data_IF_900897563424
#
_entry.id   IF_900897563424
#
_cell.length_a   1.000
_cell.length_b   1.000
_cell.length_c   1.000
_cell.angle_alpha   90.00
_cell.angle_beta   90.00
_cell.angle_gamma   90.00
#
_symmetry.space_group_name_H-M   'P 1'
#
loop_
_entity.id
_entity.type
_entity.pdbx_description
1 polymer ?
#
# COMPACT_ATOMS: atom_id res chain seq x y z
N UNK A 1 -19.51 10.29 -6.55
CA UNK A 1 -20.25 8.99 -7.86
C UNK A 1 -18.83 9.19 -9.08
N UNK A 2 -18.13 10.69 -9.40
CA UNK A 2 -17.48 10.67 -9.93
C UNK A 2 -16.01 11.23 -10.37
N UNK A 3 -15.45 10.95 -8.97
CA UNK A 3 -13.83 11.04 -8.87
C UNK A 3 -13.44 9.19 -8.56
N UNK A 4 -14.25 8.66 -8.36
CA UNK A 4 -13.38 6.75 -8.39
C UNK A 4 -12.83 7.00 -10.33
N UNK A 5 -13.93 7.39 -11.00
CA UNK A 5 -13.05 7.07 -12.26
C UNK A 5 -11.77 7.93 -12.91
N UNK A 6 -11.64 8.77 -11.54
CA UNK A 6 -10.48 9.85 -11.98
C UNK A 6 -9.25 9.55 -11.86
N UNK A 7 -8.95 8.37 -10.78
CA UNK A 7 -7.95 8.12 -10.12
C UNK A 7 -7.48 6.65 -11.18
N UNK A 8 -8.30 6.15 -12.04
CA UNK A 8 -7.93 4.97 -13.20
C UNK A 8 -7.87 5.38 -14.68
N UNK A 9 -7.74 6.38 -15.14
CA UNK A 9 -8.04 7.05 -16.25
C UNK A 9 -6.23 7.34 -16.35
N UNK A 10 -5.81 6.82 -17.58
CA UNK A 10 -4.69 7.62 -18.06
C UNK A 10 -3.63 8.73 -18.51
N UNK A 11 -4.98 9.42 -18.69
CA UNK A 11 -5.57 10.76 -19.20
C UNK A 11 -4.53 12.01 -17.56
N UNK A 12 -5.12 11.14 -16.43
CA UNK A 12 -5.20 11.60 -15.43
C UNK A 12 -3.59 11.61 -14.50
N UNK A 13 -2.23 10.85 -15.19
CA UNK A 13 -1.56 10.46 -14.82
C UNK A 13 -0.33 11.65 -14.06
N UNK A 14 -0.68 12.70 -14.95
CA UNK A 14 -0.69 13.97 -14.36
C UNK A 14 -1.12 14.51 -13.48
N UNK A 15 -2.04 14.38 -12.57
CA UNK A 15 -2.88 15.06 -11.94
C UNK A 15 -1.76 14.86 -10.58
N UNK A 16 -2.06 15.66 -9.66
CA UNK A 16 -1.61 15.40 -7.79
C UNK A 16 -2.28 13.91 -7.25
N UNK A 17 -3.25 13.38 -7.87
CA UNK A 17 -4.43 12.13 -7.49
C UNK A 17 -3.67 10.88 -8.62
N UNK A 18 -2.72 10.71 -9.46
CA UNK A 18 -2.14 10.02 -10.42
C UNK A 18 -1.53 8.41 -9.67
N UNK A 19 -1.70 7.84 -10.68
CA UNK A 19 -1.24 6.25 -9.59
C UNK A 19 0.22 6.58 -9.65
N UNK A 20 0.79 7.44 -10.36
CA UNK A 20 2.82 7.42 -10.14
C UNK A 20 2.59 8.53 -8.68
N UNK A 21 2.18 9.85 -8.69
CA UNK A 21 2.12 10.23 -7.07
C UNK A 21 1.65 9.77 -6.14
N UNK A 22 0.55 8.70 -6.14
CA UNK A 22 0.32 7.96 -5.18
C UNK A 22 1.28 6.46 -4.40
N UNK A 23 1.97 6.11 -5.83
CA UNK A 23 2.76 4.72 -5.30
C UNK A 23 4.70 5.69 -4.73
N UNK A 24 4.72 6.81 -5.20
CA UNK A 24 5.89 8.04 -4.52
C UNK A 24 5.40 8.37 -3.46
N UNK A 25 4.14 9.05 -2.78
CA UNK A 25 3.54 9.30 -1.73
C UNK A 25 3.95 7.49 -0.81
N UNK A 26 3.10 6.61 -1.25
CA UNK A 26 3.52 5.24 -0.60
C UNK A 26 5.26 4.73 0.29
N UNK A 27 6.14 5.21 -0.62
CA UNK A 27 7.55 5.60 -0.51
C UNK A 27 7.60 6.49 0.45
N UNK A 28 7.19 7.61 0.38
CA UNK A 28 7.77 8.53 1.21
C UNK A 28 6.80 8.38 2.47
N UNK A 29 6.16 7.72 3.01
CA UNK A 29 5.44 7.10 3.99
C UNK A 29 5.99 5.79 4.32
N UNK A 30 6.42 4.95 3.64
CA UNK A 30 7.68 4.16 4.21
C UNK A 30 8.72 4.63 4.58
N UNK A 31 9.37 5.75 4.20
CA UNK A 31 10.46 6.39 4.56
C UNK A 31 10.53 6.87 5.80
N UNK A 32 9.48 7.42 6.15
CA UNK A 32 9.38 8.12 7.45
C UNK A 32 8.66 7.45 8.74
N UNK A 33 8.41 5.99 8.41
CA UNK A 33 7.71 4.85 9.28
C UNK A 33 8.49 3.88 9.27
N UNK A 34 9.53 3.06 8.42
CA UNK A 34 10.55 2.27 8.67
C UNK A 34 11.58 2.68 7.23
N UNK A 35 12.44 3.20 7.63
CA UNK A 35 13.52 3.76 6.96
C UNK A 35 14.52 2.62 6.43
N UNK A 36 14.68 1.90 7.60
CA UNK A 36 14.99 0.01 7.21
C UNK A 36 14.65 -0.28 5.58
N UNK A 37 13.38 0.00 5.83
CA UNK A 37 13.21 -1.64 4.39
C UNK A 37 12.89 -0.08 3.73
N UNK A 38 12.76 1.29 3.45
CA UNK A 38 13.10 2.02 2.43
C UNK A 38 14.17 1.58 2.31
N UNK A 39 15.60 2.01 3.07
CA UNK A 39 17.07 1.79 2.41
C UNK A 39 17.09 0.43 1.80
N UNK A 40 16.54 -0.51 2.10
CA UNK A 40 16.67 -1.88 1.46
C UNK A 40 15.89 -1.73 0.08
N UNK A 41 14.58 -1.18 0.11
CA UNK A 41 14.26 -1.19 -1.33
C UNK A 41 14.82 -0.42 -2.25
N UNK A 42 15.70 0.62 -1.81
CA UNK A 42 16.68 1.34 -2.84
C UNK A 42 17.63 0.67 -2.89
N UNK A 43 18.72 0.13 -2.15
CA UNK A 43 19.41 -1.45 -2.21
C UNK A 43 19.48 -2.08 -3.25
N UNK A 44 18.38 -2.74 -3.06
CA UNK A 44 17.66 -3.81 -3.66
C UNK A 44 17.33 -3.49 -5.35
N UNK A 45 16.76 -2.10 -5.53
CA UNK A 45 16.13 -1.40 -6.56
C UNK A 45 14.81 -1.89 -6.79
N UNK A 46 14.04 -1.65 -5.80
CA UNK A 46 13.02 -2.53 -5.56
C UNK A 46 11.43 -1.74 -6.02
N UNK A 47 11.08 -1.39 -7.12
CA UNK A 47 10.53 0.12 -7.41
C UNK A 47 8.84 -0.35 -7.30
N UNK A 48 8.25 0.66 -6.70
CA UNK A 48 6.45 0.33 -6.45
C UNK A 48 5.92 -0.38 -7.28
N UNK A 49 5.97 0.45 -8.68
CA UNK A 49 5.24 -0.49 -10.05
C UNK A 49 5.44 -1.93 -10.08
N UNK A 50 6.56 -2.65 -9.20
CA UNK A 50 6.52 -4.12 -9.54
C UNK A 50 5.43 -4.81 -8.46
N UNK A 51 4.47 -3.64 -7.50
CA UNK A 51 3.32 -4.29 -6.90
C UNK A 51 2.70 -3.54 -6.03
N UNK A 52 2.62 -2.47 -5.81
CA UNK A 52 2.09 -1.08 -5.51
C UNK A 52 0.82 -0.86 -6.22
N UNK A 53 1.40 -0.69 -7.65
CA UNK A 53 0.65 -0.37 -8.94
C UNK A 53 -0.54 -1.34 -8.92
N UNK A 54 -0.53 -2.38 -9.03
CA UNK A 54 -1.72 -3.39 -8.80
C UNK A 54 -2.49 -3.34 -6.99
N UNK A 55 -1.68 -3.08 -6.20
CA UNK A 55 -2.53 -2.88 -4.90
C UNK A 55 -2.87 -1.62 -5.32
N UNK A 56 -3.11 -0.46 -5.43
CA UNK A 56 -3.42 0.82 -5.62
C UNK A 56 -4.84 0.56 -6.31
N UNK A 57 -4.76 0.14 -7.69
CA UNK A 57 -5.42 -0.02 -8.79
C UNK A 57 -6.93 -0.81 -8.94
N UNK A 58 -6.14 -2.06 -7.79
CA UNK A 58 -7.19 -2.89 -7.78
C UNK A 58 -7.80 -2.91 -6.68
N UNK A 59 -7.37 -1.80 -5.51
CA UNK A 59 -7.96 -1.70 -4.37
C UNK A 59 -7.74 -2.90 -3.34
N UNK A 60 -6.84 -3.57 -3.06
CA UNK A 60 -6.55 -4.54 -2.84
C UNK A 60 -7.16 -5.61 -2.86
N UNK A 61 -8.10 -5.97 -3.97
CA UNK A 61 -8.96 -6.82 -4.09
C UNK A 61 -8.38 -8.38 -4.52
N UNK A 62 -7.54 -8.06 -5.51
CA UNK A 62 -6.37 -9.19 -5.85
C UNK A 62 -4.93 -9.97 -4.69
N UNK A 63 -5.21 -9.21 -3.65
CA UNK A 63 -3.92 -9.74 -2.29
C UNK A 63 -5.12 -10.29 -1.22
N UNK A 64 -6.01 -10.44 -1.36
CA UNK A 64 -7.19 -11.04 -0.16
C UNK A 64 -8.03 -12.08 -0.95
N UNK A 65 -8.68 -12.71 -0.18
CA UNK A 65 -9.66 -13.67 -0.32
C UNK A 65 -11.09 -12.15 -0.20
N UNK A 66 -12.25 -12.60 -0.72
CA UNK A 66 -12.88 -11.62 -0.48
C UNK A 66 -13.84 -11.17 0.94
N UNK A 67 -13.64 -11.92 1.80
CA UNK A 67 -14.68 -11.18 3.00
C UNK A 67 -13.51 -10.91 3.26
N UNK A 68 -12.01 -10.53 3.34
CA UNK A 68 -11.11 -9.74 4.11
C UNK A 68 -10.89 -8.54 3.15
N UNK A 69 -11.17 -8.97 1.69
CA UNK A 69 -11.45 -7.41 0.60
C UNK A 69 -12.52 -6.31 1.30
N UNK A 70 -13.26 -7.18 1.72
CA UNK A 70 -14.61 -6.25 1.78
C UNK A 70 -14.55 -5.74 3.29
N UNK A 71 -13.73 -6.80 4.40
CA UNK A 71 -13.37 -5.63 5.62
C UNK A 71 -12.48 -4.37 5.54
N UNK A 72 -11.71 -4.41 4.19
CA UNK A 72 -10.68 -3.52 3.64
C UNK A 72 -11.50 -2.65 3.57
N UNK A 73 -12.29 -2.65 2.69
CA UNK A 73 -13.27 -2.30 1.82
C UNK A 73 -14.12 -0.83 2.86
N UNK A 74 -14.94 -1.72 3.94
CA UNK A 74 -15.61 -1.32 4.70
C UNK A 74 -15.31 -0.38 5.45
N UNK A 75 -13.58 -0.39 5.92
CA UNK A 75 -12.99 0.67 6.39
C UNK A 75 -12.51 1.85 5.06
N UNK A 76 -12.23 1.42 4.36
CA UNK A 76 -11.62 2.19 3.65
C UNK A 76 -12.69 3.13 2.68
N UNK A 77 -13.54 2.74 2.95
CA UNK A 77 -14.89 3.31 2.69
C UNK A 77 -15.70 4.38 3.40
N UNK A 78 -15.71 3.94 5.12
CA UNK A 78 -16.20 4.50 6.28
C UNK A 78 -14.99 6.05 6.03
N UNK A 79 -13.70 6.28 5.72
CA UNK A 79 -13.23 7.02 6.19
C UNK A 79 -13.30 8.21 5.11
N UNK A 80 -13.55 9.49 5.81
CA UNK A 80 -14.50 10.57 5.07
C UNK A 80 -13.29 11.42 4.52
N UNK A 81 -12.58 10.80 3.87
CA UNK A 81 -11.22 11.43 3.10
C UNK A 81 -11.37 11.13 1.71
N UNK A 82 -11.90 11.63 1.17
CA UNK A 82 -13.04 11.47 -0.54
C UNK A 82 -11.22 10.70 -1.43
N UNK A 83 -10.18 10.89 -1.49
CA UNK A 83 -9.29 10.97 -2.21
C UNK A 83 -8.63 9.20 -1.64
N UNK A 84 -9.20 8.60 -1.10
CA UNK A 84 -8.91 7.26 -0.62
C UNK A 84 -6.97 7.39 -0.18
N UNK A 85 -6.82 8.71 0.70
CA UNK A 85 -5.73 8.47 1.01
C UNK A 85 -4.84 7.26 2.21
N UNK A 86 -6.34 6.84 2.92
CA UNK A 86 -6.17 5.98 3.93
C UNK A 86 -5.85 4.45 3.29
N UNK A 87 -5.83 4.63 1.74
CA UNK A 87 -5.55 3.01 1.28
C UNK A 87 -3.72 3.33 1.25
N UNK A 88 -3.01 4.65 1.41
CA UNK A 88 -1.52 4.35 1.46
C UNK A 88 -1.14 3.58 2.61
N UNK A 89 -1.90 4.09 3.77
CA UNK A 89 -1.60 3.87 5.12
C UNK A 89 -1.66 1.96 5.49
N UNK A 90 -2.82 1.56 4.44
CA UNK A 90 -2.70 0.33 4.64
C UNK A 90 -1.86 -0.60 3.81
N UNK A 91 -1.37 -0.04 2.33
CA UNK A 91 -0.35 -0.53 1.30
C UNK A 91 1.15 -0.96 2.37
N UNK A 92 1.09 0.88 3.31
CA UNK A 92 2.24 0.90 4.08
C UNK A 92 2.40 -0.11 5.27
N UNK A 93 1.52 -0.31 5.78
CA UNK A 93 0.95 -1.17 7.26
C UNK A 93 1.50 -2.73 6.52
N UNK A 94 1.18 -3.20 5.15
CA UNK A 94 1.21 -4.38 4.43
C UNK A 94 2.59 -4.42 4.55
N UNK A 95 3.41 -3.61 4.05
CA UNK A 95 4.83 -3.75 3.76
C UNK A 95 5.55 -3.56 5.66
N UNK A 96 5.10 -3.04 6.28
CA UNK A 96 6.07 -2.64 7.33
C UNK A 96 5.27 -4.13 8.10
N UNK A 97 4.26 -4.69 8.26
CA UNK A 97 4.20 -5.82 9.11
C UNK A 97 5.36 -7.69 8.25
N UNK A 98 5.60 -6.91 7.27
CA UNK A 98 6.74 -8.15 6.68
C UNK A 98 7.84 -7.93 6.61
N UNK A 99 8.20 -6.27 7.30
CA UNK A 99 9.98 -6.11 7.74
C UNK A 99 10.88 -6.98 8.04
N UNK A 100 10.73 -7.90 9.13
CA UNK A 100 11.84 -8.94 9.33
C UNK A 100 11.94 -9.73 7.97
N UNK A 101 10.86 -10.29 7.38
CA UNK A 101 11.21 -10.96 6.27
C UNK A 101 11.49 -10.42 4.85
N UNK A 102 11.48 -9.06 4.87
CA UNK A 102 12.22 -8.46 4.30
C UNK A 102 13.20 -7.72 4.44
N UNK A 103 13.63 -7.53 5.38
CA UNK A 103 15.44 -7.43 5.69
C UNK A 103 16.17 -8.58 5.42
N UNK A 104 15.78 -9.88 6.17
CA UNK A 104 16.45 -11.24 5.49
C UNK A 104 16.20 -11.64 4.10
N UNK A 105 15.09 -11.30 3.09
CA UNK A 105 15.25 -11.50 1.66
C UNK A 105 16.01 -10.74 0.87
N UNK A 106 16.53 -11.87 -0.62
CA UNK A 106 16.98 -11.02 -1.58
C UNK A 106 16.39 -10.68 -2.49
N UNK A 107 16.42 -10.20 -3.16
CA UNK A 107 15.72 -8.89 -4.08
C UNK A 107 14.34 -9.72 -4.68
N UNK A 108 14.88 -10.81 -4.92
CA UNK A 108 13.79 -11.56 -6.30
C UNK A 108 12.91 -12.34 -4.70
N UNK A 109 13.16 -12.77 -3.57
CA UNK A 109 12.35 -13.16 -3.12
C UNK A 109 11.45 -11.87 -1.85
N UNK A 110 11.97 -10.93 -2.15
CA UNK A 110 11.08 -9.79 -1.55
C UNK A 110 10.28 -8.89 -2.33
N UNK A 111 10.15 -9.44 -3.94
CA UNK A 111 9.89 -8.58 -4.80
C UNK A 111 8.24 -9.82 -4.98
N UNK A 112 8.97 -11.19 -5.21
CA UNK A 112 7.80 -12.60 -5.18
C UNK A 112 7.10 -12.21 -3.50
N UNK A 113 7.32 -11.64 -2.27
CA UNK A 113 6.55 -11.61 -1.09
C UNK A 113 5.46 -10.41 -1.40
N UNK A 114 5.78 -9.34 -1.63
CA UNK A 114 5.17 -8.13 -2.23
C UNK A 114 4.34 -8.59 -3.40
N UNK A 115 4.33 -9.40 -4.36
CA UNK A 115 3.38 -9.56 -5.55
C UNK A 115 2.58 -10.51 -4.85
N UNK A 116 3.18 -11.44 -3.89
CA UNK A 116 2.22 -12.60 -3.31
C UNK A 116 1.98 -12.43 -2.30
N UNK A 117 0.90 -11.84 -1.45
CA UNK A 117 1.22 -11.27 -0.30
C UNK A 117 0.72 -12.34 0.83
N UNK A 118 1.60 -13.30 1.99
CA UNK A 118 1.38 -13.74 2.77
C UNK A 118 -0.44 -13.94 3.10
N UNK A 119 -0.92 -15.21 3.23
CA UNK A 119 -2.56 -15.54 3.49
C UNK A 119 -2.39 -15.33 5.36
N UNK A 120 -1.30 -16.03 6.06
CA UNK A 120 -1.26 -15.86 7.24
C UNK A 120 -1.63 -14.98 8.01
N UNK A 121 -1.20 -13.66 7.51
CA UNK A 121 -1.54 -12.48 8.05
C UNK A 121 -3.04 -11.99 8.05
N UNK A 122 -3.40 -11.82 9.70
CA UNK A 122 -4.88 -11.49 9.42
C UNK A 122 -5.01 -9.84 9.15
N UNK A 123 -6.03 -9.02 8.21
CA UNK A 123 -6.47 -8.27 8.07
C UNK A 123 -6.66 -7.24 8.90
N UNK A 124 -6.93 -8.06 10.04
CA UNK A 124 -7.66 -6.72 11.27
C UNK A 124 -6.17 -6.00 11.80
N UNK A 125 -5.02 -6.92 11.94
CA UNK A 125 -3.50 -6.09 12.24
C UNK A 125 -3.30 -5.53 11.19
N UNK A 126 -3.33 -5.63 9.79
CA UNK A 126 -3.36 -4.53 8.78
C UNK A 126 -3.81 -3.16 9.15
N UNK A 127 -5.44 -3.26 9.51
CA UNK A 127 -5.73 -2.58 9.41
C UNK A 127 -5.63 -1.34 10.67
N UNK A 128 -5.49 -2.31 11.80
CA UNK A 128 -5.03 -1.86 13.13
C UNK A 128 -3.63 -0.70 13.33
N UNK A 129 -2.72 -1.65 12.36
CA UNK A 129 -1.44 -1.03 12.30
C UNK A 129 -1.35 0.25 11.05
N UNK A 130 -2.45 0.09 9.88
CA UNK A 130 -2.76 1.44 8.99
C UNK A 130 -3.41 2.70 9.73
N UNK A 131 -4.18 2.34 10.84
CA UNK A 131 -4.70 3.32 11.80
C UNK A 131 -3.74 3.92 12.62
N UNK A 132 -2.68 2.98 13.40
CA UNK A 132 -1.85 4.03 14.15
C UNK A 132 -1.42 4.44 13.23
N UNK A 133 -0.53 4.14 12.11
CA UNK A 133 0.20 4.93 11.17
C UNK A 133 -0.63 6.48 10.84
N UNK A 134 -1.73 6.33 10.31
CA UNK A 134 -2.59 7.09 10.00
C UNK A 134 -2.71 8.63 11.32
N UNK A 135 -2.17 7.74 12.23
CA UNK A 135 -2.43 8.95 13.58
C UNK A 135 -1.14 9.76 14.04
N UNK A 136 -0.22 8.90 13.37
CA UNK A 136 1.33 9.14 14.16
C UNK A 136 1.54 9.91 12.68
N UNK A 137 1.25 9.54 11.36
CA UNK A 137 2.26 10.64 10.31
C UNK A 137 0.74 11.14 9.42
N UNK A 138 0.77 12.13 9.49
CA UNK A 138 0.10 12.58 8.08
C UNK A 138 0.48 13.04 7.16
N UNK A 139 -0.59 12.33 5.68
CA UNK A 139 0.64 12.26 4.19
C UNK A 139 0.37 13.95 3.70
#
# INVERSE_FOLDING_TARGET
>A
MIHIRDNFMKIYDHSEYGILVRMQRLLMLLKKTDPKVHYLFEKQKIKPEFYAFRWLTLLLSQEFRLPDVLRIWDTLFADQERNFEFLLYICCAMIIIQHDRLLNGSESQNIKLLQNYPQDIDVYQILEKAVELKRLYVL
#
